data_IF_994460637601
#
_entry.id   IF_994460637601
#
_cell.length_a   1.000
_cell.length_b   1.000
_cell.length_c   1.000
_cell.angle_alpha   90.00
_cell.angle_beta   90.00
_cell.angle_gamma   90.00
#
_symmetry.space_group_name_H-M   'P 1'
#
loop_
_entity.id
_entity.type
_entity.pdbx_description
1 polymer ?
#
# COMPACT_ATOMS: atom_id res chain seq x y z
N UNK A 1 5.05 0.83 15.43
CA UNK A 1 3.64 1.23 15.38
C UNK A 1 3.71 3.01 15.87
N UNK A 2 3.59 3.89 14.96
CA UNK A 2 3.14 5.20 15.25
C UNK A 2 1.68 5.48 16.00
N UNK A 3 2.45 6.08 17.44
CA UNK A 3 1.54 6.69 18.20
C UNK A 3 1.35 7.85 17.41
N UNK A 4 0.85 8.27 16.75
CA UNK A 4 0.32 9.63 16.92
C UNK A 4 -0.46 10.33 15.27
N UNK A 5 -0.65 9.51 14.70
CA UNK A 5 -1.30 9.74 13.01
C UNK A 5 -2.42 10.45 13.36
N UNK A 6 -3.17 11.62 13.26
CA UNK A 6 -4.30 12.10 13.16
C UNK A 6 -5.68 11.00 12.36
N UNK A 7 -6.75 11.25 12.40
CA UNK A 7 -7.63 10.61 11.89
C UNK A 7 -7.56 10.40 10.51
N UNK A 8 -7.50 11.78 9.88
CA UNK A 8 -7.08 11.48 8.63
C UNK A 8 -6.16 10.87 7.58
N UNK A 9 -5.25 10.91 8.34
CA UNK A 9 -3.93 9.81 8.41
C UNK A 9 -4.81 8.92 8.51
N UNK A 10 -4.89 8.14 9.59
CA UNK A 10 -5.30 6.90 9.42
C UNK A 10 -6.51 6.45 8.38
N UNK A 11 -7.48 7.31 8.02
CA UNK A 11 -8.06 6.70 7.16
C UNK A 11 -7.33 7.04 5.70
N UNK A 12 -6.03 7.49 5.83
CA UNK A 12 -5.57 7.59 4.02
C UNK A 12 -4.80 6.60 4.41
N UNK A 13 -3.81 5.88 5.08
CA UNK A 13 -3.11 4.79 5.17
C UNK A 13 -4.65 3.43 4.85
N UNK A 14 -5.64 3.36 5.49
CA UNK A 14 -6.47 2.66 5.34
C UNK A 14 -6.83 2.42 3.73
N UNK A 15 -7.01 3.54 3.30
CA UNK A 15 -7.39 3.76 1.44
C UNK A 15 -6.11 3.46 0.66
N UNK A 16 -4.59 3.56 1.48
CA UNK A 16 -3.82 2.88 0.21
C UNK A 16 -3.29 1.51 0.74
N UNK A 17 -3.60 0.77 1.64
CA UNK A 17 -3.53 -0.57 2.05
C UNK A 17 -4.94 -1.34 1.16
N UNK A 18 -5.86 -1.02 0.53
CA UNK A 18 -6.75 -1.28 -0.07
C UNK A 18 -6.25 -1.06 -1.40
N UNK A 19 -5.64 -0.39 -1.59
CA UNK A 19 -4.90 -0.74 -3.21
C UNK A 19 -4.37 -1.33 -3.53
N UNK A 20 -3.24 -2.23 -2.29
CA UNK A 20 -2.58 -3.53 -1.62
C UNK A 20 -3.43 -4.61 -2.51
N UNK A 21 -4.45 -4.34 -1.33
CA UNK A 21 -5.33 -5.71 -1.33
C UNK A 21 -5.93 -5.67 -2.53
N UNK A 22 -6.45 -5.02 -3.31
CA UNK A 22 -7.08 -5.27 -4.73
C UNK A 22 -5.76 -5.67 -6.00
N UNK A 23 -4.58 -5.07 -5.56
CA UNK A 23 -3.16 -5.65 -6.65
C UNK A 23 -3.08 -7.34 -5.99
N UNK A 24 -2.90 -7.36 -4.87
CA UNK A 24 -3.15 -8.61 -4.15
C UNK A 24 -4.05 -9.87 -4.93
N UNK A 25 -5.58 -9.04 -4.78
CA UNK A 25 -6.41 -10.00 -5.17
C UNK A 25 -6.76 -10.28 -7.01
N UNK A 26 -6.32 -9.35 -7.54
CA UNK A 26 -6.15 -9.43 -8.67
C UNK A 26 -4.91 -10.08 -9.38
N UNK A 27 -3.97 -10.60 -8.58
CA UNK A 27 -3.00 -11.35 -8.63
C UNK A 27 -3.28 -12.85 -8.44
N UNK A 28 -4.19 -13.14 -7.67
CA UNK A 28 -4.60 -14.66 -7.47
C UNK A 28 -4.42 -14.86 -6.07
N UNK A 29 -3.43 -13.49 -5.19
CA UNK A 29 -2.78 -14.19 -3.92
C UNK A 29 -3.42 -13.61 -2.82
N UNK A 30 -3.69 -14.86 -2.30
CA UNK A 30 -4.74 -14.66 -0.86
C UNK A 30 -3.67 -14.63 0.27
N UNK A 31 -3.77 -14.22 1.61
CA UNK A 31 -3.08 -14.00 2.41
C UNK A 31 -2.26 -12.67 2.56
N UNK A 32 -1.77 -12.83 4.10
CA UNK A 32 -0.82 -11.42 4.97
C UNK A 32 0.52 -12.42 4.13
N UNK A 33 0.85 -13.39 3.40
CA UNK A 33 2.24 -13.98 3.20
C UNK A 33 2.54 -13.16 1.70
N UNK A 34 3.15 -11.55 2.20
CA UNK A 34 3.37 -11.09 0.97
C UNK A 34 4.85 -11.24 0.42
N UNK A 35 5.44 -11.70 0.07
CA UNK A 35 7.08 -11.48 -0.38
C UNK A 35 7.35 -10.29 -0.90
N UNK A 36 8.93 -10.01 -1.14
CA UNK A 36 9.71 -8.95 -1.90
C UNK A 36 8.83 -8.63 -2.40
N UNK A 37 8.48 -9.96 -3.59
CA UNK A 37 8.50 -9.46 -4.90
C UNK A 37 7.32 -9.14 -5.10
N UNK A 38 6.05 -9.33 -4.91
CA UNK A 38 4.74 -9.15 -4.65
C UNK A 38 5.03 -7.36 -4.50
N UNK A 39 5.52 -7.18 -3.08
CA UNK A 39 5.88 -5.79 -2.95
C UNK A 39 6.53 -4.74 -3.69
N UNK A 40 7.38 -5.29 -4.91
CA UNK A 40 8.12 -4.58 -6.00
C UNK A 40 7.05 -4.66 -6.93
N UNK A 41 6.52 -5.54 -7.50
CA UNK A 41 5.40 -5.33 -8.37
C UNK A 41 4.60 -4.65 -8.09
N UNK A 42 3.88 -4.34 -6.63
CA UNK A 42 3.30 -3.42 -6.62
C UNK A 42 3.77 -1.87 -6.69
N UNK A 43 4.93 -2.25 -6.52
CA UNK A 43 5.75 -0.64 -6.73
C UNK A 43 5.85 0.09 -8.08
N UNK A 44 5.95 -1.36 -9.04
CA UNK A 44 5.44 -0.81 -10.46
C UNK A 44 4.25 -0.30 -11.14
N UNK A 45 3.07 -1.33 -10.17
CA UNK A 45 1.81 -1.19 -10.32
C UNK A 45 1.40 0.33 -10.05
N UNK A 46 1.87 1.14 -9.42
CA UNK A 46 1.46 2.32 -8.61
C UNK A 46 2.24 3.21 -9.48
N UNK A 47 3.43 2.92 -10.28
CA UNK A 47 3.87 3.75 -10.61
C UNK A 47 3.44 4.00 -12.24
N UNK A 48 2.58 3.07 -13.02
CA UNK A 48 1.60 3.20 -13.90
C UNK A 48 0.35 4.29 -13.43
N UNK A 49 -0.59 3.83 -12.21
CA UNK A 49 -1.89 4.31 -11.87
C UNK A 49 -1.73 6.03 -12.03
N UNK A 50 -0.76 6.58 -12.89
CA UNK A 50 -1.05 8.05 -12.62
C UNK A 50 -1.37 8.84 -11.48
N UNK A 51 -0.35 7.91 -10.39
CA UNK A 51 -1.13 8.73 -8.87
C UNK A 51 0.04 9.80 -8.40
N UNK A 52 -0.23 10.95 -7.84
CA UNK A 52 0.31 12.01 -7.14
C UNK A 52 2.02 10.94 -6.61
N UNK A 53 3.07 11.99 -6.77
CA UNK A 53 4.57 11.08 -6.25
C UNK A 53 3.91 11.25 -4.72
N UNK A 54 3.09 12.17 -4.08
CA UNK A 54 2.95 12.46 -2.61
C UNK A 54 2.24 11.38 -1.92
N UNK A 55 1.25 10.70 -3.14
CA UNK A 55 0.06 9.26 -2.80
C UNK A 55 1.24 7.83 -2.99
N UNK A 56 1.68 8.30 -3.76
CA UNK A 56 2.29 6.92 -4.02
C UNK A 56 3.48 6.89 -2.66
N UNK A 57 4.30 7.83 -2.69
CA UNK A 57 5.23 8.35 -0.87
C UNK A 57 4.09 7.57 -0.07
N UNK A 58 3.14 8.23 0.62
CA UNK A 58 1.97 7.85 1.14
C UNK A 58 1.94 6.13 1.64
N UNK A 59 1.36 5.87 0.33
CA UNK A 59 1.08 3.81 0.28
C UNK A 59 2.19 3.33 0.78
N UNK A 60 3.34 3.64 -0.04
CA UNK A 60 5.39 3.35 0.72
C UNK A 60 4.95 3.38 2.19
N UNK A 61 4.34 4.52 2.99
CA UNK A 61 4.55 4.27 4.35
C UNK A 61 3.58 3.62 4.61
N UNK A 62 2.01 3.59 4.36
CA UNK A 62 1.30 2.72 5.13
C UNK A 62 1.74 0.80 4.71
N UNK A 63 2.36 0.60 4.13
CA UNK A 63 2.51 -0.49 3.31
C UNK A 63 3.66 -0.87 4.84
N UNK A 64 5.27 0.00 4.33
CA UNK A 64 6.05 -0.68 5.54
C UNK A 64 5.73 -0.30 7.32
N UNK A 65 4.59 0.65 7.07
CA UNK A 65 3.90 0.29 8.70
C UNK A 65 3.38 -0.97 9.06
N UNK A 66 2.56 -1.53 8.25
CA UNK A 66 1.82 -2.98 7.97
C UNK A 66 2.68 -4.24 8.30
N UNK A 67 3.96 -4.40 7.23
CA UNK A 67 4.79 -5.15 7.23
C UNK A 67 6.06 -4.97 8.54
#
# INVERSE_FOLDING_TARGET
MEKGASPNTQAAYRRDLDKLVVFLTAAGIDGLEVARKELTEFLAYLAKEKLSPRSIARTLTAVKGFY
#
